data_IF_878683122794
#
_entry.id   IF_878683122794
#
_cell.length_a   1.000
_cell.length_b   1.000
_cell.length_c   1.000
_cell.angle_alpha   90.00
_cell.angle_beta   90.00
_cell.angle_gamma   90.00
#
_symmetry.space_group_name_H-M   'P 1'
#
loop_
_entity.id
_entity.type
_entity.pdbx_description
1 polymer ?
#
# COMPACT_ATOMS: atom_id res chain seq x y z
N UNK A 1 -16.47 39.87 50.01
CA UNK A 1 -16.17 40.87 49.24
C UNK A 1 -14.93 41.07 48.96
N UNK A 2 -14.48 41.20 48.21
CA UNK A 2 -13.17 41.50 47.99
C UNK A 2 -12.09 40.54 48.37
N UNK A 3 -10.98 40.43 47.52
CA UNK A 3 -9.96 40.48 46.21
C UNK A 3 -9.11 39.78 45.84
N UNK A 4 -8.99 39.46 44.11
CA UNK A 4 -7.55 39.25 43.85
C UNK A 4 -6.86 38.37 43.70
N UNK A 5 -7.36 37.30 42.04
CA UNK A 5 -5.83 36.99 41.80
C UNK A 5 -4.70 36.61 41.97
N UNK A 6 -4.55 35.21 41.31
CA UNK A 6 -3.14 35.29 40.73
C UNK A 6 -3.35 33.13 39.35
N UNK A 7 -3.21 34.16 38.42
CA UNK A 7 -2.47 33.25 37.10
C UNK A 7 -1.40 32.62 38.13
N UNK A 8 -0.66 31.18 38.06
CA UNK A 8 0.41 30.42 38.23
C UNK A 8 -0.04 29.28 36.72
N UNK A 9 0.74 29.63 35.79
CA UNK A 9 1.29 28.62 35.01
C UNK A 9 2.16 27.67 35.70
N UNK A 10 1.81 26.72 35.56
CA UNK A 10 2.90 25.44 35.54
C UNK A 10 2.37 24.14 35.25
N UNK A 11 2.67 23.93 34.09
CA UNK A 11 3.93 22.69 33.78
C UNK A 11 3.94 21.25 35.16
N UNK A 12 3.45 20.40 34.27
CA UNK A 12 3.29 18.88 35.05
C UNK A 12 2.37 18.27 36.66
N UNK A 13 1.60 17.86 35.97
CA UNK A 13 0.93 17.08 37.49
C UNK A 13 -0.80 16.60 37.03
N UNK A 14 -0.68 15.32 37.40
CA UNK A 14 -1.56 14.38 37.21
C UNK A 14 -2.55 15.07 38.48
N UNK A 15 -4.17 15.23 38.05
CA UNK A 15 -5.12 15.32 38.80
C UNK A 15 -5.92 13.80 38.95
N UNK A 16 -5.46 13.06 40.04
CA UNK A 16 -6.22 11.89 40.58
C UNK A 16 -7.32 11.95 41.39
N UNK A 17 -8.97 12.24 40.64
CA UNK A 17 -9.47 11.85 41.82
C UNK A 17 -9.94 10.25 42.21
N UNK A 18 -9.84 10.20 43.34
CA UNK A 18 -9.88 8.85 43.68
C UNK A 18 -11.56 8.87 44.04
N UNK A 19 -11.95 7.52 42.72
CA UNK A 19 -13.00 6.88 43.48
C UNK A 19 -12.70 5.68 44.21
N UNK A 20 -12.71 5.12 45.86
CA UNK A 20 -12.38 3.91 46.08
C UNK A 20 -12.55 2.78 45.63
N UNK A 21 -11.69 1.46 45.27
CA UNK A 21 -11.84 0.41 45.53
C UNK A 21 -10.43 0.16 45.05
N UNK A 22 -9.36 -0.05 45.25
CA UNK A 22 -8.02 -0.42 44.80
C UNK A 22 -8.14 -2.17 45.20
N UNK A 23 -7.97 -2.88 43.82
CA UNK A 23 -7.19 -4.01 44.05
C UNK A 23 -6.12 -3.85 43.53
N UNK A 24 -4.77 -4.58 44.71
CA UNK A 24 -3.94 -4.09 44.38
C UNK A 24 -2.89 -5.64 43.56
N UNK A 25 -2.58 -5.50 42.53
CA UNK A 25 -1.67 -6.47 41.95
C UNK A 25 -0.59 -5.88 42.15
N UNK A 26 0.11 -7.25 42.45
CA UNK A 26 1.75 -7.11 42.51
C UNK A 26 2.44 -6.64 41.58
N UNK A 27 4.11 -6.41 42.26
CA UNK A 27 4.73 -5.49 41.29
C UNK A 27 5.05 -6.07 39.73
N UNK A 28 4.75 -5.86 39.11
CA UNK A 28 5.33 -5.97 37.89
C UNK A 28 6.69 -6.98 37.47
N UNK A 29 6.94 -8.21 36.95
CA UNK A 29 7.97 -8.76 36.73
C UNK A 29 8.72 -7.87 35.51
N UNK A 30 10.14 -7.75 35.95
CA UNK A 30 11.29 -7.20 35.23
C UNK A 30 10.71 -7.96 33.49
N UNK A 31 10.42 -7.09 32.54
CA UNK A 31 10.49 -7.22 31.00
C UNK A 31 11.14 -8.44 30.74
N UNK A 32 10.80 -9.63 30.17
CA UNK A 32 12.14 -10.53 30.16
C UNK A 32 13.29 -10.09 29.05
N UNK A 33 14.42 -9.59 29.47
CA UNK A 33 15.51 -8.93 28.16
C UNK A 33 14.93 -9.71 26.35
N UNK A 34 14.45 -8.40 25.68
CA UNK A 34 14.34 -8.31 24.27
C UNK A 34 15.53 -9.42 23.61
N UNK A 35 14.73 -10.45 23.31
CA UNK A 35 15.92 -11.12 21.81
C UNK A 35 15.43 -10.04 20.84
N UNK A 36 16.49 -9.60 20.54
CA UNK A 36 16.91 -9.36 19.23
C UNK A 36 16.73 -10.07 18.03
N UNK A 37 15.63 -10.80 17.68
CA UNK A 37 15.44 -11.29 16.48
C UNK A 37 14.94 -10.54 15.20
N UNK A 38 16.05 -10.26 14.22
CA UNK A 38 16.53 -9.30 13.06
C UNK A 38 15.12 -10.43 12.38
N UNK A 39 13.92 -9.54 12.64
CA UNK A 39 13.39 -9.19 11.73
C UNK A 39 13.58 -8.25 10.67
N UNK A 40 14.07 -8.38 9.56
CA UNK A 40 13.72 -7.86 8.40
C UNK A 40 12.69 -6.83 8.19
N UNK A 41 12.93 -5.53 7.84
CA UNK A 41 11.35 -5.24 7.77
C UNK A 41 11.15 -5.34 6.21
N UNK A 42 10.09 -5.58 6.14
CA UNK A 42 9.89 -6.45 4.36
C UNK A 42 9.43 -5.25 4.20
N UNK A 43 9.51 -4.22 3.60
CA UNK A 43 8.91 -2.67 2.57
C UNK A 43 8.56 -3.71 1.30
N UNK A 44 6.95 -4.13 1.48
CA UNK A 44 6.53 -4.98 -0.16
C UNK A 44 6.03 -3.35 -0.48
N UNK A 45 5.66 -3.60 -2.17
CA UNK A 45 5.21 -2.08 -2.92
C UNK A 45 4.29 -3.29 -4.15
N UNK A 46 4.24 -4.60 -3.30
CA UNK A 46 3.85 -5.90 -4.60
C UNK A 46 2.05 -4.91 -5.54
N UNK A 47 1.45 -4.33 -4.54
CA UNK A 47 0.34 -3.56 -4.80
C UNK A 47 -0.10 -2.50 -5.95
N UNK A 48 1.52 -1.75 -6.34
CA UNK A 48 1.27 -0.83 -6.97
C UNK A 48 2.12 -1.08 -8.84
N UNK A 49 2.97 -0.78 -8.75
CA UNK A 49 3.86 -0.86 -10.22
C UNK A 49 2.78 -2.06 -10.94
N UNK A 50 3.29 -3.07 -10.84
CA UNK A 50 3.50 -4.45 -11.03
C UNK A 50 1.77 -4.87 -11.09
N UNK A 51 0.70 -4.54 -10.62
CA UNK A 51 -0.56 -5.45 -10.43
C UNK A 51 -1.14 -3.83 -11.27
N UNK A 52 -0.81 -2.94 -11.34
CA UNK A 52 -1.44 -1.97 -11.79
C UNK A 52 -1.07 -2.47 -13.47
N UNK A 53 0.13 -2.64 -13.62
CA UNK A 53 0.56 -2.88 -15.22
C UNK A 53 -0.29 -3.95 -15.21
N UNK A 54 -0.14 -4.98 -14.90
CA UNK A 54 -0.81 -6.60 -15.22
C UNK A 54 -2.17 -6.23 -15.50
N UNK A 55 -3.13 -5.69 -14.65
CA UNK A 55 -4.46 -5.07 -15.25
C UNK A 55 -4.40 -4.82 -15.85
N UNK A 56 -4.10 -3.78 -16.37
CA UNK A 56 -3.91 -2.73 -17.84
C UNK A 56 -4.30 -3.54 -18.88
N UNK A 57 -2.60 -4.06 -18.99
CA UNK A 57 -2.65 -5.48 -20.36
C UNK A 57 -3.54 -6.54 -20.18
N UNK A 58 -4.70 -6.61 -18.88
CA UNK A 58 -5.50 -7.32 -19.25
C UNK A 58 -6.80 -6.98 -19.54
N UNK A 59 -7.18 -6.06 -18.95
CA UNK A 59 -8.47 -5.05 -19.99
C UNK A 59 -7.99 -4.43 -21.50
N UNK A 60 -6.75 -5.10 -22.10
CA UNK A 60 -6.45 -4.97 -23.35
C UNK A 60 -5.99 -3.34 -23.30
N UNK A 61 -5.60 -2.92 -22.41
CA UNK A 61 -4.69 -1.18 -22.88
C UNK A 61 -3.91 -1.52 -23.61
N UNK A 62 -3.11 -0.64 -24.44
CA UNK A 62 -2.17 -1.18 -25.44
C UNK A 62 -0.36 -1.13 -24.26
N UNK A 63 0.14 -1.50 -24.92
CA UNK A 63 1.61 -2.21 -23.47
C UNK A 63 2.56 -0.06 -23.39
N UNK A 64 2.03 0.80 -24.16
CA UNK A 64 2.56 1.90 -23.68
C UNK A 64 2.11 2.73 -22.76
N UNK A 65 1.09 2.76 -22.78
CA UNK A 65 -0.03 3.50 -22.01
C UNK A 65 0.20 2.77 -20.42
N UNK A 66 -0.21 1.20 -20.75
CA UNK A 66 -0.14 0.62 -19.44
C UNK A 66 1.34 0.77 -18.57
N UNK A 67 2.24 0.80 -19.53
CA UNK A 67 3.44 0.51 -18.19
C UNK A 67 3.99 2.25 -18.21
N UNK A 68 3.17 3.07 -18.96
CA UNK A 68 3.61 4.54 -18.75
C UNK A 68 2.47 4.43 -17.28
N UNK A 69 1.30 4.45 -17.50
CA UNK A 69 0.14 4.30 -16.08
C UNK A 69 0.95 3.76 -15.14
N UNK A 70 1.60 2.78 -15.00
CA UNK A 70 2.38 1.43 -14.02
C UNK A 70 3.45 2.47 -13.23
N UNK A 71 4.29 3.20 -14.20
CA UNK A 71 5.82 3.79 -13.44
C UNK A 71 5.01 5.29 -13.03
N UNK A 72 3.86 5.83 -13.77
CA UNK A 72 3.54 6.87 -12.82
C UNK A 72 2.78 6.58 -11.28
N UNK A 73 2.30 5.24 -11.77
CA UNK A 73 1.58 5.03 -10.20
C UNK A 73 2.78 4.93 -9.01
N UNK A 74 3.88 4.08 -9.60
CA UNK A 74 4.84 3.85 -8.62
C UNK A 74 5.80 5.11 -8.33
N UNK A 75 5.63 6.16 -9.26
CA UNK A 75 6.38 7.50 -9.11
C UNK A 75 6.56 8.37 -7.55
N UNK A 76 5.51 8.01 -6.87
CA UNK A 76 5.44 8.05 -4.99
C UNK A 76 6.79 7.07 -4.54
N UNK A 77 6.69 6.37 -4.36
CA UNK A 77 7.63 5.61 -3.88
C UNK A 77 9.30 5.22 -4.41
N UNK A 78 8.60 5.15 -6.17
CA UNK A 78 10.21 4.80 -6.70
C UNK A 78 10.13 5.39 -7.91
N UNK A 79 11.36 6.37 -8.34
CA UNK A 79 11.81 6.08 -9.61
C UNK A 79 12.53 5.04 -10.36
N UNK A 80 11.87 4.58 -11.43
CA UNK A 80 12.04 3.94 -12.32
C UNK A 80 12.68 4.37 -13.42
N UNK A 81 13.97 4.39 -14.05
CA UNK A 81 14.77 4.64 -14.93
C UNK A 81 15.14 3.23 -15.87
N UNK A 82 14.74 2.30 -15.60
CA UNK A 82 14.36 1.09 -16.91
C UNK A 82 13.73 0.04 -15.76
N UNK A 83 14.18 -1.42 -17.08
CA UNK A 83 13.32 -2.36 -16.55
C UNK A 83 14.43 -3.33 -15.06
N UNK A 84 15.27 -2.71 -14.86
CA UNK A 84 16.40 -2.99 -14.13
C UNK A 84 16.45 -2.03 -12.97
N UNK A 85 16.49 -1.04 -13.40
CA UNK A 85 17.00 0.69 -12.64
C UNK A 85 16.02 1.40 -11.56
N UNK A 86 16.13 0.76 -10.78
CA UNK A 86 14.59 1.24 -9.69
C UNK A 86 15.32 1.92 -8.12
N UNK A 87 14.78 3.54 -8.28
CA UNK A 87 15.60 4.15 -7.25
C UNK A 87 14.35 4.94 -6.14
N UNK A 88 14.67 4.35 -5.17
CA UNK A 88 13.55 4.49 -4.03
C UNK A 88 13.69 5.96 -3.39
N UNK A 89 12.62 6.71 -3.36
CA UNK A 89 12.09 8.11 -3.19
C UNK A 89 11.81 8.07 -1.52
N UNK A 90 11.95 9.58 -0.76
CA UNK A 90 11.77 9.73 0.21
C UNK A 90 10.41 10.74 0.82
N UNK A 91 9.46 10.05 -0.26
CA UNK A 91 7.74 10.92 0.01
C UNK A 91 7.46 10.61 0.80
N UNK A 92 7.54 9.15 1.92
CA UNK A 92 7.32 8.63 2.86
C UNK A 92 7.64 9.52 3.99
N UNK A 93 8.79 10.07 3.77
CA UNK A 93 9.28 10.62 4.67
C UNK A 93 9.25 12.31 4.64
N UNK A 94 7.75 12.86 3.76
CA UNK A 94 7.81 14.23 3.67
C UNK A 94 5.73 14.21 3.89
N UNK A 95 5.50 14.30 5.16
CA UNK A 95 4.50 14.62 5.80
C UNK A 95 3.36 15.73 5.10
N UNK A 96 3.61 16.52 4.04
CA UNK A 96 3.24 17.42 3.61
C UNK A 96 2.08 16.56 2.13
N UNK A 97 3.48 15.99 1.56
CA UNK A 97 3.20 15.13 0.96
C UNK A 97 2.11 13.66 1.02
N UNK A 98 2.88 13.16 2.34
CA UNK A 98 2.05 11.96 2.18
C UNK A 98 0.47 11.70 2.77
N UNK A 99 -0.09 12.71 3.82
CA UNK A 99 -1.62 12.53 3.14
C UNK A 99 -2.03 13.03 2.56
N UNK A 100 -1.60 13.26 1.15
CA UNK A 100 -2.26 13.69 -0.61
C UNK A 100 -2.16 12.71 -1.13
N UNK A 101 -0.62 12.30 -1.06
CA UNK A 101 -0.66 10.82 -2.21
C UNK A 101 -0.78 9.49 -1.31
N UNK A 102 -0.56 9.29 -0.10
CA UNK A 102 -0.43 7.84 0.77
C UNK A 102 -1.65 7.86 1.77
N UNK A 103 -2.50 7.02 1.41
CA UNK A 103 -4.07 6.63 2.12
C UNK A 103 -3.38 6.22 3.69
N UNK A 104 -2.47 6.80 4.57
CA UNK A 104 -1.99 6.62 5.96
C UNK A 104 -2.85 7.72 6.54
N UNK A 105 -4.44 7.72 6.67
CA UNK A 105 -4.75 9.05 6.98
C UNK A 105 -5.22 8.76 8.04
N UNK A 106 -5.18 7.37 8.83
CA UNK A 106 -6.04 6.82 10.20
C UNK A 106 -7.40 7.16 10.37
N UNK A 107 -7.79 7.16 9.26
CA UNK A 107 -9.67 7.41 8.50
C UNK A 107 -10.14 6.19 8.60
N UNK A 108 -10.93 5.70 7.79
CA UNK A 108 -11.34 4.30 7.41
C UNK A 108 -11.89 4.34 5.89
N UNK A 109 -11.19 3.10 5.37
CA UNK A 109 -10.85 2.26 4.54
C UNK A 109 -11.55 2.72 3.00
N UNK A 110 -13.10 2.16 3.17
CA UNK A 110 -14.37 2.53 2.78
C UNK A 110 -14.35 4.01 2.18
N UNK A 111 -14.25 4.58 2.83
CA UNK A 111 -14.39 6.24 2.73
C UNK A 111 -12.70 7.09 1.56
N UNK A 112 -12.07 6.21 2.27
CA UNK A 112 -10.52 6.52 1.44
C UNK A 112 -10.67 6.08 -0.22
N UNK A 113 -10.85 4.95 -0.19
CA UNK A 113 -11.41 4.08 -1.28
C UNK A 113 -12.29 4.97 -2.20
N UNK A 114 -13.51 5.24 -1.72
CA UNK A 114 -14.61 5.93 -2.54
C UNK A 114 -14.16 7.03 -2.75
N UNK A 115 -13.44 8.02 -1.91
CA UNK A 115 -12.87 9.55 -2.42
C UNK A 115 -12.00 9.37 -3.30
N UNK A 116 -11.14 8.15 -3.29
CA UNK A 116 -10.01 8.10 -4.65
C UNK A 116 -10.02 7.74 -5.80
N UNK A 117 -11.30 6.82 -5.49
CA UNK A 117 -12.05 6.03 -7.05
C UNK A 117 -12.85 7.21 -7.50
N UNK A 118 -13.16 8.20 -7.03
CA UNK A 118 -14.36 9.37 -7.38
C UNK A 118 -13.44 10.07 -8.19
N UNK A 119 -12.01 10.60 -7.36
CA UNK A 119 -11.24 11.66 -7.75
C UNK A 119 -10.45 10.87 -9.59
N UNK A 120 -10.05 9.82 -9.56
CA UNK A 120 -9.46 8.82 -10.52
C UNK A 120 -10.51 9.01 -11.51
N UNK A 121 -12.08 8.55 -11.62
CA UNK A 121 -13.01 8.57 -12.43
C UNK A 121 -13.16 9.97 -13.31
N UNK A 122 -12.87 11.22 -11.93
CA UNK A 122 -13.16 12.82 -12.55
C UNK A 122 -12.06 13.28 -13.37
N UNK A 123 -10.90 12.66 -13.32
CA UNK A 123 -9.63 13.49 -13.79
C UNK A 123 -9.74 13.39 -15.41
N UNK A 124 -9.35 14.83 -15.85
CA UNK A 124 -9.93 15.13 -17.43
C UNK A 124 -8.69 14.97 -18.35
N UNK A 125 -8.26 14.35 -18.52
CA UNK A 125 -7.26 14.02 -19.76
C UNK A 125 -7.61 14.24 -20.94
N UNK A 126 -6.42 15.54 -21.36
CA UNK A 126 -6.50 15.66 -22.72
C UNK A 126 -5.23 16.03 -22.97
N UNK A 127 -4.99 16.15 -24.60
CA UNK A 127 -3.59 16.67 -24.74
C UNK A 127 -3.03 17.81 -24.72
N UNK A 128 -3.52 19.02 -24.20
CA UNK A 128 -2.83 20.01 -23.37
C UNK A 128 -2.34 19.70 -22.13
N UNK A 129 -3.21 18.88 -21.07
CA UNK A 129 -2.85 18.49 -19.86
C UNK A 129 -2.35 17.13 -19.75
N UNK A 130 -2.05 16.03 -20.55
CA UNK A 130 -1.66 14.92 -20.50
C UNK A 130 -0.69 14.58 -19.47
N UNK A 131 0.74 15.14 -19.42
CA UNK A 131 1.73 15.16 -19.08
C UNK A 131 1.41 14.87 -17.43
N UNK A 132 0.70 16.21 -16.72
CA UNK A 132 0.16 16.65 -15.70
C UNK A 132 -0.41 15.74 -15.04
N UNK A 133 -1.43 15.50 -15.87
CA UNK A 133 -2.90 14.19 -15.80
C UNK A 133 -2.15 13.00 -15.18
N UNK A 134 -1.55 12.69 -16.15
CA UNK A 134 -0.74 11.25 -16.38
C UNK A 134 0.06 11.39 -15.11
N UNK A 135 0.64 11.90 -14.45
CA UNK A 135 1.51 12.38 -13.07
C UNK A 135 0.23 11.89 -11.91
N UNK A 136 -0.39 13.07 -12.19
CA UNK A 136 -1.71 13.14 -11.17
C UNK A 136 -2.72 11.20 -11.11
N UNK A 137 -3.14 11.28 -12.12
CA UNK A 137 -3.40 9.84 -11.98
C UNK A 137 -2.57 8.53 -11.33
N UNK A 138 -1.89 9.08 -11.96
CA UNK A 138 -0.88 7.98 -11.18
C UNK A 138 -0.88 8.11 -9.87
N UNK A 139 0.01 9.09 -9.11
CA UNK A 139 -0.72 9.52 -7.55
C UNK A 139 -2.14 8.97 -6.64
N UNK A 140 -3.02 9.37 -8.09
CA UNK A 140 -4.62 8.49 -7.28
C UNK A 140 -4.52 6.91 -7.41
N UNK A 141 -3.85 6.33 -8.17
CA UNK A 141 -3.60 4.64 -7.98
C UNK A 141 -3.07 4.32 -7.29
N UNK A 142 -1.51 4.88 -7.60
CA UNK A 142 -1.21 5.04 -5.81
C UNK A 142 -2.15 4.85 -4.60
N UNK A 143 -2.45 5.86 -4.61
CA UNK A 143 -3.05 6.01 -2.98
C UNK A 143 -4.36 5.09 -3.11
N UNK A 144 -4.92 4.73 -4.49
CA UNK A 144 -5.67 3.53 -4.22
C UNK A 144 -5.58 2.21 -3.68
N UNK A 145 -4.39 2.03 -4.53
CA UNK A 145 -3.20 0.98 -4.11
C UNK A 145 -3.07 0.53 -2.11
N UNK A 146 -2.89 1.90 -1.81
CA UNK A 146 -2.78 2.16 -0.76
C UNK A 146 -3.95 2.12 0.62
N UNK A 147 -5.11 2.20 0.19
CA UNK A 147 -6.36 2.16 0.61
C UNK A 147 -6.41 0.43 0.96
N UNK A 148 -5.58 -0.12 0.15
CA UNK A 148 -5.51 -1.49 0.32
C UNK A 148 -4.38 -2.12 1.24
N UNK A 149 -3.27 -1.86 1.04
CA UNK A 149 -1.93 -1.95 1.39
C UNK A 149 -2.01 -1.94 2.80
N UNK A 150 -2.44 -0.43 3.41
CA UNK A 150 -2.55 0.72 4.47
C UNK A 150 -3.42 0.51 5.79
N UNK A 151 -4.38 -0.84 5.30
CA UNK A 151 -5.57 -1.18 6.39
C UNK A 151 -4.98 -1.77 7.27
N UNK A 152 -5.44 -1.43 8.72
CA UNK A 152 -4.74 -1.86 9.96
C UNK A 152 -4.52 -3.41 9.81
N UNK A 153 -4.27 -4.87 10.16
CA UNK A 153 -4.11 -5.77 11.11
C UNK A 153 -5.41 -6.01 12.05
N UNK A 154 -5.54 -5.00 12.47
CA UNK A 154 -5.39 -4.99 13.99
C UNK A 154 -7.69 -4.70 14.14
N UNK A 155 -8.32 -4.36 12.82
CA UNK A 155 -9.25 -4.53 12.82
C UNK A 155 -9.85 -5.81 13.25
N UNK A 156 -9.68 -6.41 14.03
CA UNK A 156 -9.63 -7.30 14.65
C UNK A 156 -10.31 -7.01 16.21
N UNK A 157 -11.64 -7.37 16.55
CA UNK A 157 -12.13 -7.19 18.02
C UNK A 157 -11.27 -6.53 19.30
N UNK A 158 -11.58 -5.21 19.92
CA UNK A 158 -10.42 -4.47 20.26
C UNK A 158 -10.14 -5.34 21.52
N UNK A 159 -10.72 -6.41 22.36
CA UNK A 159 -9.95 -7.17 23.06
C UNK A 159 -8.65 -7.93 23.09
N UNK A 160 -8.07 -8.20 21.68
CA UNK A 160 -7.29 -8.82 21.16
C UNK A 160 -6.14 -7.85 20.40
N UNK A 161 -6.16 -6.54 20.49
CA UNK A 161 -5.26 -5.44 20.09
C UNK A 161 -3.99 -5.92 20.47
N UNK A 162 -3.64 -5.92 22.14
CA UNK A 162 -2.18 -6.06 22.58
C UNK A 162 -1.78 -7.29 22.39
N UNK A 163 -2.37 -8.27 21.92
CA UNK A 163 -1.94 -9.65 21.91
C UNK A 163 -1.39 -10.06 20.26
N UNK A 164 -1.48 -8.87 19.14
CA UNK A 164 -1.62 -9.03 17.58
C UNK A 164 -0.06 -8.55 17.22
N UNK A 165 0.74 -8.04 17.81
CA UNK A 165 1.97 -7.73 17.19
C UNK A 165 3.19 -9.01 16.97
N UNK A 166 3.00 -8.99 15.57
CA UNK A 166 3.40 -9.93 14.71
C UNK A 166 4.92 -10.00 15.11
N UNK A 167 5.46 -8.99 15.23
CA UNK A 167 7.00 -8.58 15.21
C UNK A 167 7.31 -9.57 16.76
N UNK A 168 6.11 -9.92 17.68
CA UNK A 168 6.71 -10.66 18.89
C UNK A 168 6.45 -12.04 18.64
N UNK A 169 6.32 -13.09 17.38
CA UNK A 169 6.17 -14.30 17.26
C UNK A 169 5.48 -14.78 16.38
N UNK A 170 6.20 -15.79 15.56
CA UNK A 170 4.96 -16.74 14.84
C UNK A 170 3.67 -17.47 14.76
N UNK A 171 3.44 -17.57 16.15
CA UNK A 171 2.50 -18.00 16.82
C UNK A 171 1.24 -17.15 16.34
N UNK A 172 0.94 -15.57 16.29
CA UNK A 172 0.12 -14.57 15.78
C UNK A 172 -0.39 -14.81 14.57
N UNK A 173 0.36 -15.70 13.48
CA UNK A 173 0.47 -15.46 12.17
C UNK A 173 -0.88 -15.72 11.80
N UNK A 174 -1.35 -17.14 12.31
CA UNK A 174 -2.66 -18.09 12.59
C UNK A 174 -3.82 -16.84 12.10
N UNK A 175 -3.54 -16.56 13.95
CA UNK A 175 -4.91 -15.47 14.15
C UNK A 175 -4.92 -14.59 13.06
N UNK A 176 -3.79 -13.69 12.82
CA UNK A 176 -4.13 -12.49 11.38
C UNK A 176 -4.45 -13.09 10.49
N UNK A 177 -4.24 -14.53 10.00
CA UNK A 177 -5.21 -14.87 8.96
C UNK A 177 -6.85 -15.41 9.21
N UNK A 178 -6.73 -15.96 10.29
CA UNK A 178 -7.97 -16.53 10.39
C UNK A 178 -8.99 -15.17 10.53
N UNK A 179 -8.51 -13.74 11.21
CA UNK A 179 -9.24 -12.12 11.26
C UNK A 179 -9.81 -11.78 9.67
N UNK A 180 -8.67 -12.00 8.45
CA UNK A 180 -9.39 -11.89 7.82
C UNK A 180 -9.82 -12.91 6.47
N UNK A 181 -9.68 -14.16 7.02
CA UNK A 181 -10.60 -14.77 6.39
C UNK A 181 -11.83 -14.53 5.91
N UNK A 182 -12.57 -14.84 4.79
CA UNK A 182 -13.83 -14.54 5.04
C UNK A 182 -14.31 -13.05 5.44
N UNK A 183 -13.51 -11.59 5.34
CA UNK A 183 -14.04 -10.64 5.98
C UNK A 183 -14.09 -9.53 4.27
N UNK A 184 -13.50 -10.48 2.81
CA UNK A 184 -13.79 -9.74 2.08
C UNK A 184 -13.89 -8.61 1.73
N UNK A 185 -13.53 -7.81 0.90
CA UNK A 185 -14.08 -6.11 0.63
C UNK A 185 -15.31 -5.99 0.06
N UNK A 186 -16.20 -5.15 0.11
CA UNK A 186 -17.15 -4.68 -0.78
C UNK A 186 -16.96 -4.60 -2.18
N UNK A 187 -18.02 -4.86 -2.99
CA UNK A 187 -17.57 -4.09 -4.32
C UNK A 187 -17.70 -2.74 -4.66
N UNK A 188 -16.64 -2.56 -5.14
CA UNK A 188 -16.51 -0.48 -5.27
C UNK A 188 -17.94 -0.07 -6.18
N UNK A 189 -17.71 -0.57 -6.83
CA UNK A 189 -19.39 -0.12 -7.96
C UNK A 189 -20.16 -0.20 -6.89
N UNK A 190 -20.97 -1.34 -6.28
CA UNK A 190 -22.71 -1.07 -5.68
C UNK A 190 -22.22 0.59 -4.66
N UNK A 191 -21.24 0.85 -4.14
CA UNK A 191 -21.44 2.14 -3.40
C UNK A 191 -20.92 3.38 -4.35
N UNK A 192 -20.24 3.39 -5.43
CA UNK A 192 -19.85 4.52 -6.29
C UNK A 192 -21.02 4.86 -6.97
N UNK A 193 -21.64 3.60 -8.09
CA UNK A 193 -22.34 3.94 -8.31
C UNK A 193 -23.58 4.85 -8.38
N UNK A 194 -24.44 4.58 -7.24
CA UNK A 194 -25.58 5.65 -6.85
C UNK A 194 -24.95 7.08 -7.06
N UNK A 195 -23.48 7.54 -6.48
CA UNK A 195 -23.00 8.92 -5.88
C UNK A 195 -22.63 9.34 -7.55
N UNK A 196 -21.73 8.67 -8.46
CA UNK A 196 -21.82 9.00 -9.78
C UNK A 196 -23.14 10.30 -10.04
N UNK A 197 -24.45 9.61 -9.95
CA UNK A 197 -25.05 10.81 -10.28
C UNK A 197 -25.07 11.94 -9.79
N UNK A 198 -25.13 12.03 -8.56
CA UNK A 198 -25.20 13.32 -7.69
C UNK A 198 -24.03 13.73 -7.77
N UNK A 199 -22.33 13.40 -8.08
CA UNK A 199 -21.74 13.99 -7.92
C UNK A 199 -21.57 14.87 -9.28
N UNK A 200 -21.94 14.30 -10.43
CA UNK A 200 -22.39 14.67 -11.73
C UNK A 200 -22.94 16.04 -11.38
N UNK A 201 -24.06 15.86 -10.65
CA UNK A 201 -24.90 17.22 -10.44
C UNK A 201 -24.14 18.43 -9.92
N UNK A 202 -23.86 18.42 -8.83
CA UNK A 202 -23.04 19.19 -7.86
C UNK A 202 -21.53 19.52 -8.99
N UNK A 203 -20.60 18.72 -9.59
CA UNK A 203 -19.86 19.05 -10.45
C UNK A 203 -20.06 19.74 -11.88
N UNK A 204 -21.36 19.57 -12.56
CA UNK A 204 -21.84 20.32 -13.44
C UNK A 204 -22.09 21.97 -12.61
N UNK A 205 -22.64 22.18 -11.50
CA UNK A 205 -23.17 23.39 -11.10
C UNK A 205 -21.81 23.95 -10.49
N UNK A 206 -20.96 23.65 -9.87
CA UNK A 206 -19.90 23.92 -9.13
C UNK A 206 -18.78 24.27 -9.67
N UNK A 207 -18.60 23.16 -10.91
CA UNK A 207 -17.03 22.74 -11.42
C UNK A 207 -15.93 21.64 -10.25
N UNK A 208 -15.18 21.35 -11.29
CA UNK A 208 -14.56 20.09 -10.57
C UNK A 208 -13.39 20.61 -9.54
N UNK A 209 -13.84 22.05 -8.86
CA UNK A 209 -13.09 22.69 -7.85
C UNK A 209 -14.43 22.15 -6.45
N UNK A 210 -15.36 21.67 -6.66
CA UNK A 210 -16.67 21.10 -5.88
C UNK A 210 -15.86 19.75 -5.12
N UNK A 211 -15.00 18.92 -5.48
CA UNK A 211 -14.01 17.91 -4.78
C UNK A 211 -13.01 18.27 -3.96
N UNK A 212 -12.87 19.62 -4.02
CA UNK A 212 -11.65 19.84 -3.01
C UNK A 212 -12.21 20.98 -2.26
N UNK A 213 -13.34 22.05 -2.36
CA UNK A 213 -13.93 23.25 -1.92
C UNK A 213 -14.61 22.16 -0.79
N UNK A 214 -14.54 22.66 0.31
CA UNK A 214 -15.40 22.66 1.26
C UNK A 214 -16.59 23.38 1.75
N UNK A 215 -16.48 24.31 1.13
CA UNK A 215 -17.63 25.80 0.80
C UNK A 215 -18.55 25.14 0.06
N UNK A 216 -18.54 24.71 -0.74
CA UNK A 216 -19.16 24.52 -2.09
C UNK A 216 -19.92 22.80 -1.87
N UNK A 217 -19.16 22.10 -1.01
CA UNK A 217 -19.46 20.80 -0.47
C UNK A 217 -20.48 21.08 0.65
N UNK A 218 -19.95 21.90 1.95
CA UNK A 218 -21.32 22.49 2.73
C UNK A 218 -22.55 22.68 1.40
N UNK A 219 -22.52 23.68 0.52
CA UNK A 219 -23.56 23.87 0.23
C UNK A 219 -24.19 22.97 -0.27
N UNK A 220 -23.55 21.76 -1.15
CA UNK A 220 -24.13 20.99 -1.43
C UNK A 220 -24.86 19.60 -0.60
N UNK A 221 -24.77 19.52 0.66
CA UNK A 221 -24.74 18.78 1.72
C UNK A 221 -25.91 19.30 2.67
N UNK A 222 -25.94 20.06 2.84
CA UNK A 222 -26.70 21.11 4.04
C UNK A 222 -26.12 21.25 5.17
N UNK A 223 -24.85 21.78 4.69
CA UNK A 223 -23.92 21.98 6.07
C UNK A 223 -22.63 21.76 6.27
N UNK A 224 -22.69 19.93 5.08
CA UNK A 224 -21.80 18.93 5.74
C UNK A 224 -20.54 19.04 4.27
N UNK A 225 -19.40 18.48 5.11
CA UNK A 225 -18.93 18.47 3.33
C UNK A 225 -18.91 16.63 2.86
N UNK A 226 -18.34 16.62 1.97
CA UNK A 226 -18.36 15.38 0.87
C UNK A 226 -18.28 14.02 2.06
N UNK A 227 -17.05 14.41 2.70
CA UNK A 227 -16.38 13.32 3.54
C UNK A 227 -17.10 13.30 4.98
N UNK A 228 -17.70 14.58 5.60
CA UNK A 228 -18.52 14.51 6.67
C UNK A 228 -19.97 13.67 6.49
N UNK A 229 -20.17 14.01 5.34
CA UNK A 229 -22.13 12.49 4.87
C UNK A 229 -21.37 11.71 4.80
N UNK A 230 -20.40 10.94 3.93
CA UNK A 230 -19.89 9.79 3.94
C UNK A 230 -20.14 9.28 5.01
N UNK A 231 -18.97 10.12 6.25
CA UNK A 231 -18.71 9.31 7.00
C UNK A 231 -20.34 9.00 7.46
N UNK A 232 -21.09 9.66 7.82
CA UNK A 232 -22.74 9.33 8.17
C UNK A 232 -23.70 8.25 7.62
N UNK A 233 -22.91 8.39 6.63
CA UNK A 233 -23.58 7.22 5.42
C UNK A 233 -22.72 5.88 5.98
N UNK A 234 -21.34 5.44 5.86
CA UNK A 234 -20.83 5.02 5.66
C UNK A 234 -20.27 4.02 6.71
N UNK A 235 -20.19 5.14 7.83
CA UNK A 235 -19.31 4.51 9.19
C UNK A 235 -20.08 3.61 10.17
N UNK A 236 -21.35 3.20 10.11
CA UNK A 236 -22.76 2.67 10.85
C UNK A 236 -22.45 1.11 10.38
N UNK A 237 -21.74 0.52 9.91
CA UNK A 237 -21.94 -1.03 9.46
C UNK A 237 -20.35 -1.78 9.69
N UNK A 238 -20.39 -3.57 10.48
CA UNK A 238 -19.50 -3.61 10.48
C UNK A 238 -17.98 -3.93 10.26
N UNK A 239 -18.34 -3.92 8.20
CA UNK A 239 -17.34 -4.18 7.66
C UNK A 239 -16.75 -2.48 7.35
N UNK A 240 -17.28 -1.47 8.06
CA UNK A 240 -16.78 -0.19 7.66
C UNK A 240 -16.13 0.01 8.42
N UNK A 241 -15.50 -0.73 9.52
CA UNK A 241 -14.39 -0.71 10.96
C UNK A 241 -13.23 -1.08 10.08
N UNK A 242 -12.65 -0.91 9.28
CA UNK A 242 -11.21 -1.06 8.60
C UNK A 242 -10.17 0.23 8.68
N UNK A 243 -10.25 0.73 9.66
CA UNK A 243 -9.47 1.41 10.04
C UNK A 243 -8.02 1.78 9.18
N UNK A 244 -7.55 2.84 8.39
CA UNK A 244 -6.31 2.62 7.97
C UNK A 244 -4.95 3.33 8.91
N UNK A 245 -3.39 2.83 8.66
CA UNK A 245 -2.41 3.17 8.88
C UNK A 245 -2.75 4.86 9.40
N UNK A 246 -1.83 5.42 10.44
CA UNK A 246 -1.76 6.63 10.63
C UNK A 246 -2.88 7.73 11.27
N UNK A 247 -2.66 8.52 11.43
CA UNK A 247 -3.23 9.84 11.75
C UNK A 247 -2.88 10.66 12.58
N UNK A 248 -1.57 10.96 12.44
CA UNK A 248 -0.31 11.60 13.66
C UNK A 248 0.38 12.41 12.16
N UNK A 249 1.44 13.19 12.48
CA UNK A 249 2.26 13.86 12.44
C UNK A 249 3.42 13.57 11.33
N UNK A 250 3.58 12.62 11.97
CA UNK A 250 4.89 11.27 10.81
C UNK A 250 3.90 10.09 11.40
N UNK A 251 4.14 9.34 10.41
CA UNK A 251 3.56 8.08 10.33
C UNK A 251 4.51 6.60 10.49
N UNK A 252 4.92 6.69 11.77
CA UNK A 252 6.01 6.10 12.14
C UNK A 252 4.71 4.90 12.86
N UNK A 253 4.00 4.67 12.95
CA UNK A 253 3.29 3.77 13.24
C UNK A 253 3.47 2.81 12.55
N UNK A 254 3.59 3.34 10.91
CA UNK A 254 4.03 1.44 9.92
C UNK A 254 5.39 1.02 10.47
N UNK A 255 6.16 1.44 10.21
CA UNK A 255 7.25 1.35 10.88
C UNK A 255 7.84 0.12 12.02
N UNK A 256 6.73 0.85 13.24
CA UNK A 256 7.23 0.22 14.71
C UNK A 256 5.65 -0.43 14.88
N UNK A 257 4.56 -0.58 14.47
CA UNK A 257 3.31 -1.57 15.22
C UNK A 257 3.57 -2.60 14.17
N UNK A 258 3.40 -2.76 13.23
CA UNK A 258 3.94 -3.70 11.89
C UNK A 258 4.79 -4.36 10.94
N UNK A 259 6.26 -2.91 11.42
CA UNK A 259 7.59 -3.37 10.61
C UNK A 259 7.56 -3.36 9.27
N UNK A 260 6.50 -2.19 8.76
CA UNK A 260 6.66 -1.94 7.54
C UNK A 260 6.26 -3.11 6.96
N UNK A 261 5.07 -4.01 6.95
CA UNK A 261 4.48 -5.64 6.80
C UNK A 261 3.16 -4.58 5.83
N UNK A 262 3.03 -3.63 5.51
CA UNK A 262 1.55 -3.52 4.78
C UNK A 262 1.05 -4.80 3.88
N UNK A 263 1.72 -4.66 3.28
CA UNK A 263 1.62 -5.49 2.03
C UNK A 263 1.47 -6.62 1.55
N UNK A 264 1.45 -7.58 2.77
CA UNK A 264 1.40 -8.96 3.34
C UNK A 264 0.24 -9.97 2.57
N UNK A 265 0.10 -10.10 0.74
CA UNK A 265 -1.04 -10.33 0.05
C UNK A 265 -1.07 -11.94 0.30
N UNK A 266 -0.36 -12.22 1.00
CA UNK A 266 -0.25 -14.19 1.52
C UNK A 266 -1.15 -13.87 2.96
N UNK A 267 -1.03 -13.52 3.20
CA UNK A 267 -2.15 -13.04 4.98
C UNK A 267 -3.76 -12.85 4.30
N UNK A 268 -3.54 -12.19 3.24
CA UNK A 268 -4.97 -11.47 3.16
C UNK A 268 -5.15 -11.66 1.55
N UNK A 269 -4.82 -12.66 1.34
CA UNK A 269 -5.44 -12.77 -0.14
C UNK A 269 -6.48 -12.91 -0.67
N UNK A 270 -7.79 -12.87 0.14
CA UNK A 270 -8.91 -12.15 -0.55
C UNK A 270 -8.96 -11.10 -0.49
N UNK A 271 -8.44 -10.23 0.18
CA UNK A 271 -8.27 -8.59 0.12
C UNK A 271 -7.97 -8.34 -0.83
N UNK A 272 -6.68 -8.60 -1.13
CA UNK A 272 -5.69 -8.49 -2.64
C UNK A 272 -7.08 -8.43 -4.07
N UNK A 273 -7.79 -9.65 -3.81
CA UNK A 273 -8.30 -10.07 -5.39
C UNK A 273 -9.50 -9.11 -5.23
N UNK A 274 -9.91 -8.59 -3.99
CA UNK A 274 -10.75 -7.39 -4.44
C UNK A 274 -10.06 -6.26 -4.74
N UNK A 275 -8.97 -5.50 -4.32
CA UNK A 275 -8.58 -4.64 -4.45
C UNK A 275 -8.07 -4.85 -6.20
N UNK A 276 -7.92 -6.17 -6.62
CA UNK A 276 -8.04 -6.12 -8.20
C UNK A 276 -9.08 -6.16 -9.06
N UNK A 277 -10.38 -6.70 -8.40
CA UNK A 277 -11.24 -6.40 -9.02
C UNK A 277 -11.99 -5.17 -8.94
N UNK A 278 -11.80 -4.43 -8.13
CA UNK A 278 -12.35 -2.98 -7.93
C UNK A 278 -11.27 -1.87 -8.82
N UNK A 279 -9.86 -1.99 -8.71
CA UNK A 279 -9.04 -1.32 -9.89
C UNK A 279 -9.12 -1.59 -11.32
N UNK A 280 -9.56 -2.92 -11.57
CA UNK A 280 -9.78 -3.23 -12.78
C UNK A 280 -11.40 -2.06 -13.16
N UNK A 281 -12.20 -2.78 -12.66
CA UNK A 281 -13.17 -2.09 -13.03
C UNK A 281 -13.44 -0.53 -12.93
N UNK A 282 -12.40 0.10 -12.10
CA UNK A 282 -12.25 1.70 -12.64
C UNK A 282 -11.11 2.34 -13.24
N UNK A 283 -10.34 1.29 -13.71
CA UNK A 283 -9.77 1.50 -15.00
C UNK A 283 -10.71 1.21 -15.78
N UNK A 284 -11.48 0.21 -16.29
CA UNK A 284 -11.76 -0.30 -17.27
C UNK A 284 -13.16 1.19 -17.46
N UNK A 285 -14.07 1.47 -16.83
CA UNK A 285 -14.75 3.08 -16.64
C UNK A 285 -13.50 4.13 -17.15
N UNK A 286 -12.96 4.19 -16.71
CA UNK A 286 -11.93 5.11 -16.63
C UNK A 286 -11.62 5.66 -18.25
N UNK A 287 -10.95 4.38 -18.79
CA UNK A 287 -10.35 4.12 -20.30
C UNK A 287 -11.31 3.60 -21.51
N UNK A 288 -13.01 3.35 -20.90
CA UNK A 288 -13.61 2.82 -21.66
C UNK A 288 -12.80 1.21 -22.10
N UNK A 289 -12.44 0.48 -21.61
CA UNK A 289 -11.81 -0.70 -21.55
C UNK A 289 -13.10 -2.06 -21.20
N UNK A 290 -12.60 -3.12 -21.72
CA UNK A 290 -13.41 -4.28 -21.76
C UNK A 290 -13.35 -5.02 -20.53
N UNK A 291 -13.80 -5.02 -19.43
CA UNK A 291 -13.38 -5.52 -18.01
C UNK A 291 -14.20 -6.97 -17.85
N UNK A 292 -14.94 -7.56 -18.93
CA UNK A 292 -14.52 -8.95 -19.55
C UNK A 292 -13.79 -9.45 -19.91
N UNK A 293 -12.22 -9.06 -20.02
CA UNK A 293 -10.72 -9.12 -20.31
C UNK A 293 -10.52 -9.70 -19.10
N UNK A 294 -10.11 -9.23 -18.16
CA UNK A 294 -10.24 -9.40 -16.84
C UNK A 294 -10.09 -10.82 -16.47
N UNK A 295 -9.08 -11.58 -16.51
CA UNK A 295 -9.03 -13.19 -15.90
C UNK A 295 -8.46 -13.12 -14.41
N UNK A 296 -9.43 -13.00 -13.59
CA UNK A 296 -9.26 -12.90 -11.69
C UNK A 296 -8.37 -14.82 -11.47
N UNK A 297 -8.58 -15.43 -12.89
CA UNK A 297 -7.89 -16.47 -12.41
C UNK A 297 -6.45 -16.39 -12.20
N UNK A 298 -6.03 -15.89 -13.03
CA UNK A 298 -4.44 -15.62 -12.70
C UNK A 298 -4.22 -15.24 -11.98
N UNK A 299 -4.77 -14.05 -10.79
CA UNK A 299 -4.65 -13.48 -9.55
C UNK A 299 -5.01 -14.32 -8.65
N UNK A 300 -5.99 -15.36 -8.84
CA UNK A 300 -6.35 -16.49 -7.50
C UNK A 300 -5.19 -17.32 -7.67
N UNK A 301 -4.40 -17.50 -8.73
CA UNK A 301 -3.13 -18.55 -8.56
C UNK A 301 -1.76 -18.22 -7.79
N UNK A 302 -2.50 -16.82 -8.56
CA UNK A 302 -0.99 -15.82 -7.89
C UNK A 302 -0.94 -15.91 -6.13
N UNK A 303 -2.30 -15.22 -6.07
CA UNK A 303 -2.43 -15.32 -4.47
C UNK A 303 -2.42 -16.70 -3.36
N UNK A 304 -3.25 -17.71 -3.96
CA UNK A 304 -2.81 -18.80 -3.46
C UNK A 304 -1.54 -19.39 -3.50
N UNK A 305 -0.80 -19.40 -4.47
CA UNK A 305 0.82 -20.23 -4.45
C UNK A 305 1.66 -18.88 -3.10
N UNK A 306 1.27 -17.89 -3.42
CA UNK A 306 1.81 -16.53 -2.04
C UNK A 306 1.27 -17.64 -0.32
N UNK A 307 0.38 -17.58 -0.44
CA UNK A 307 -0.44 -18.15 0.88
C UNK A 307 -0.22 -19.29 1.23
N UNK A 308 0.18 -20.31 0.16
CA UNK A 308 0.96 -21.05 0.36
C UNK A 308 2.10 -21.25 1.43
N UNK A 309 3.05 -20.46 0.30
CA UNK A 309 4.30 -20.42 0.47
C UNK A 309 4.66 -18.75 0.95
N UNK A 310 4.04 -18.64 1.63
CA UNK A 310 4.03 -17.39 2.74
C UNK A 310 5.31 -16.39 2.32
N UNK A 311 5.33 -15.92 0.65
CA UNK A 311 5.78 -15.08 0.03
C UNK A 311 5.12 -13.81 -0.22
N UNK A 312 6.28 -13.12 -0.72
CA UNK A 312 5.55 -11.71 -1.58
C UNK A 312 5.46 -12.17 -2.90
N UNK A 313 4.43 -11.51 -3.76
CA UNK A 313 4.04 -11.64 -5.01
C UNK A 313 4.99 -10.86 -6.69
N UNK A 314 6.46 -10.01 -5.95
CA UNK A 314 7.38 -9.85 -6.42
C UNK A 314 7.53 -10.54 -7.29
N UNK A 315 8.36 -10.19 -8.61
CA UNK A 315 8.70 -11.31 -9.76
C UNK A 315 7.53 -12.06 -10.29
N UNK A 316 7.06 -12.46 -9.35
CA UNK A 316 5.70 -13.75 -10.15
C UNK A 316 4.62 -12.75 -11.05
N UNK A 317 4.49 -11.62 -10.08
CA UNK A 317 3.32 -10.60 -11.17
C UNK A 317 4.23 -10.50 -12.57
N UNK A 318 5.40 -9.81 -12.35
CA UNK A 318 6.27 -9.55 -13.23
C UNK A 318 6.71 -11.07 -14.58
N UNK A 319 6.55 -12.00 -13.70
CA UNK A 319 6.26 -12.97 -14.53
C UNK A 319 5.12 -13.15 -15.78
N UNK A 320 4.32 -13.00 -14.72
CA UNK A 320 2.70 -12.95 -15.45
C UNK A 320 2.69 -11.59 -16.38
N UNK A 321 3.08 -10.52 -16.85
CA UNK A 321 3.13 -9.60 -17.14
C UNK A 321 3.93 -10.31 -18.62
N UNK A 322 5.44 -10.62 -17.88
CA UNK A 322 5.87 -11.11 -19.41
C UNK A 322 5.26 -12.16 -20.16
N UNK A 323 4.39 -12.50 -20.05
CA UNK A 323 3.91 -14.08 -20.82
C UNK A 323 2.35 -13.16 -21.47
N UNK A 324 1.71 -12.23 -20.56
CA UNK A 324 1.18 -11.18 -21.39
C UNK A 324 1.33 -10.27 -22.30
N UNK A 325 2.90 -10.04 -22.23
CA UNK A 325 3.32 -9.33 -23.59
C UNK A 325 3.56 -10.09 -24.31
N UNK A 326 4.27 -11.56 -24.40
CA UNK A 326 4.65 -12.67 -25.13
C UNK A 326 6.19 -12.69 -24.90
N UNK A 327 6.89 -12.19 -24.26
CA UNK A 327 8.29 -11.78 -23.70
C UNK A 327 8.60 -13.28 -22.96
N UNK A 328 9.64 -13.97 -23.00
CA UNK A 328 10.11 -14.85 -22.67
C UNK A 328 11.58 -14.99 -22.02
N UNK A 329 11.57 -13.84 -21.80
CA UNK A 329 12.70 -13.05 -20.18
C UNK A 329 12.07 -11.66 -19.66
N UNK A 330 11.97 -11.63 -18.44
CA UNK A 330 12.27 -10.72 -17.62
C UNK A 330 12.96 -10.39 -16.52
N UNK A 331 13.03 -9.31 -15.14
CA UNK A 331 14.10 -8.70 -14.55
C UNK A 331 13.38 -8.64 -13.13
N UNK A 332 13.76 -9.22 -12.27
CA UNK A 332 13.73 -8.85 -10.86
C UNK A 332 14.88 -8.00 -10.05
N UNK A 333 14.12 -6.59 -10.19
CA UNK A 333 15.15 -5.52 -10.12
C UNK A 333 15.55 -5.73 -8.56
N UNK A 334 16.99 -5.21 -8.55
CA UNK A 334 17.24 -4.70 -7.23
C UNK A 334 17.48 -3.36 -6.63
N UNK A 335 16.11 -2.87 -5.68
CA UNK A 335 16.01 -1.65 -5.17
C UNK A 335 17.49 -0.81 -4.35
N UNK A 336 17.35 0.28 -4.79
CA UNK A 336 18.67 1.38 -4.54
C UNK A 336 17.45 2.71 -3.96
N UNK A 337 18.70 3.62 -3.29
CA UNK A 337 18.46 4.55 -2.89
C UNK A 337 19.85 5.66 -3.18
N UNK A 338 19.73 6.82 -4.13
CA UNK A 338 20.34 7.60 -4.11
C UNK A 338 21.13 8.16 -2.67
N UNK A 339 22.43 8.83 -2.62
CA UNK A 339 22.90 9.32 -0.84
C UNK A 339 22.16 10.91 -0.79
N UNK A 340 21.94 11.59 -1.81
CA UNK A 340 20.61 12.61 -1.72
C UNK A 340 19.48 12.23 -1.14
N UNK A 341 19.04 11.18 -1.18
CA UNK A 341 17.59 10.70 -0.25
C UNK A 341 18.01 10.35 0.84
N UNK A 342 17.86 11.03 2.24
CA UNK A 342 18.62 10.69 3.00
C UNK A 342 17.85 9.75 3.85
N UNK A 343 16.21 9.63 3.43
CA UNK A 343 15.60 8.88 4.37
C UNK A 343 15.06 7.55 3.93
N UNK A 344 15.35 6.94 2.77
CA UNK A 344 15.27 5.99 2.03
C UNK A 344 16.97 5.59 1.72
N UNK A 345 18.07 6.41 1.89
CA UNK A 345 19.32 5.88 2.26
C UNK A 345 19.48 5.78 3.66
N UNK A 346 18.71 5.99 4.89
CA UNK A 346 18.91 5.70 6.23
C UNK A 346 18.30 4.01 5.98
N UNK A 347 16.94 4.34 5.13
CA UNK A 347 16.26 2.79 5.11
C UNK A 347 17.56 1.54 4.67
N UNK A 348 17.66 2.08 3.61
CA UNK A 348 18.30 0.74 2.86
C UNK A 348 19.51 0.02 3.74
N UNK A 349 20.40 1.18 4.28
CA UNK A 349 21.11 0.97 5.83
C UNK A 349 20.78 -0.12 6.61
N UNK A 350 19.73 0.82 7.53
CA UNK A 350 19.51 0.23 8.30
C UNK A 350 18.35 -0.87 8.75
N UNK A 351 17.14 -0.88 7.88
CA UNK A 351 16.04 -0.94 7.79
C UNK A 351 15.66 -2.07 7.00
N UNK A 352 16.43 -2.42 5.71
CA UNK A 352 15.56 -3.30 4.35
C UNK A 352 16.90 -3.38 3.77
N UNK A 353 16.88 -4.89 3.84
CA UNK A 353 18.08 -5.75 2.30
C UNK A 353 17.51 -6.04 1.03
N UNK A 354 17.32 -4.79 0.49
CA UNK A 354 16.96 -5.05 -1.17
C UNK A 354 17.47 -5.73 -1.37
N UNK A 355 18.82 -6.59 -1.70
CA UNK A 355 19.36 -7.65 -2.38
C UNK A 355 19.00 -8.46 -1.62
N UNK A 356 18.78 -9.09 -0.41
CA UNK A 356 18.24 -10.24 -0.03
C UNK A 356 16.66 -10.02 -0.70
N UNK A 357 15.90 -9.21 -0.71
CA UNK A 357 14.49 -9.10 -1.03
C UNK A 357 14.02 -9.38 -2.60
N UNK A 358 15.29 -8.95 -3.44
CA UNK A 358 15.38 -9.69 -4.41
C UNK A 358 15.84 -10.87 -5.00
N UNK A 359 16.72 -11.45 -4.17
CA UNK A 359 16.76 -12.89 -4.10
C UNK A 359 15.77 -13.69 -3.78
N UNK A 360 15.01 -13.76 -3.04
CA UNK A 360 13.78 -13.81 -2.07
C UNK A 360 12.89 -14.02 -3.24
N UNK A 361 12.74 -12.87 -3.74
CA UNK A 361 12.00 -12.50 -5.09
C UNK A 361 11.81 -13.70 -5.95
N UNK A 362 13.49 -13.79 -6.42
CA UNK A 362 14.11 -14.60 -7.49
C UNK A 362 13.13 -15.71 -7.19
N UNK A 363 13.84 -16.57 -5.95
CA UNK A 363 13.34 -17.78 -5.42
C UNK A 363 12.20 -18.24 -5.56
N UNK A 364 10.89 -17.46 -4.89
CA UNK A 364 9.95 -17.68 -5.25
C UNK A 364 9.10 -17.68 -6.27
N UNK A 365 9.55 -16.73 -7.16
CA UNK A 365 9.14 -16.77 -8.80
C UNK A 365 9.91 -17.87 -9.79
N UNK A 366 10.98 -18.20 -9.51
CA UNK A 366 11.12 -20.02 -9.99
C UNK A 366 10.15 -20.53 -9.50
N UNK A 367 9.98 -20.96 -8.37
CA UNK A 367 9.30 -22.15 -7.50
C UNK A 367 7.95 -21.71 -8.29
N UNK A 368 7.22 -20.55 -8.67
CA UNK A 368 6.32 -20.64 -9.20
C UNK A 368 6.02 -20.86 -10.81
N UNK A 369 7.33 -20.28 -11.25
CA UNK A 369 7.10 -20.88 -12.31
C UNK A 369 7.04 -22.36 -12.50
N UNK A 370 7.57 -23.01 -12.02
CA UNK A 370 7.48 -24.77 -11.72
C UNK A 370 6.35 -25.08 -11.52
N UNK A 371 5.47 -24.14 -10.44
CA UNK A 371 4.31 -24.52 -9.68
C UNK A 371 3.23 -24.75 -11.21
N UNK A 372 3.28 -23.72 -11.94
CA UNK A 372 3.08 -24.17 -13.26
C UNK A 372 3.11 -24.66 -14.65
N UNK A 373 4.37 -25.60 -14.28
CA UNK A 373 5.17 -26.36 -15.01
C UNK A 373 5.89 -25.88 -15.97
N UNK A 374 6.45 -24.48 -15.71
CA UNK A 374 7.19 -23.46 -16.92
C UNK A 374 8.66 -23.58 -16.18
N UNK A 375 9.78 -24.60 -16.76
CA UNK A 375 11.23 -24.55 -15.79
C UNK A 375 12.24 -23.50 -16.59
N UNK A 376 12.47 -22.86 -15.43
CA UNK A 376 13.72 -21.62 -15.60
C UNK A 376 14.87 -21.96 -16.41
N UNK A 377 15.71 -21.13 -17.56
CA UNK A 377 16.93 -21.55 -18.18
C UNK A 377 17.37 -20.30 -17.97
N UNK A 378 18.53 -19.95 -17.18
CA UNK A 378 19.18 -20.60 -16.42
C UNK A 378 18.41 -21.23 -15.07
N UNK A 379 18.19 -22.63 -14.21
CA UNK A 379 17.33 -22.54 -13.34
C UNK A 379 17.75 -21.53 -12.04
N UNK A 380 18.92 -20.79 -12.00
CA UNK A 380 19.11 -19.80 -10.80
C UNK A 380 18.94 -18.42 -11.16
N UNK A 381 18.54 -18.38 -12.37
CA UNK A 381 18.95 -16.87 -13.29
C UNK A 381 19.86 -16.97 -13.44
N UNK A 382 20.36 -15.21 -14.45
CA UNK A 382 20.99 -14.59 -14.39
C UNK A 382 21.48 -13.55 -13.85
N UNK A 383 22.47 -13.29 -13.13
CA UNK A 383 22.68 -12.23 -12.13
C UNK A 383 23.25 -10.64 -13.02
N UNK A 384 22.74 -9.44 -13.01
CA UNK A 384 23.16 -7.94 -13.61
C UNK A 384 23.64 -7.79 -12.99
N UNK A 385 24.90 -7.32 -13.36
CA UNK A 385 25.88 -6.47 -12.44
C UNK A 385 26.45 -5.47 -13.17
N UNK A 386 26.55 -4.17 -12.05
CA UNK A 386 27.58 -3.10 -12.62
C UNK A 386 27.78 -2.18 -11.22
N UNK A 387 29.29 -3.09 -11.90
CA UNK A 387 30.44 -1.99 -10.73
C UNK A 387 30.92 -0.99 -10.31
N UNK A 388 29.86 0.18 -11.78
CA UNK A 388 29.96 1.52 -11.76
C UNK A 388 28.57 2.28 -10.40
N UNK A 389 28.13 1.08 -10.45
CA UNK A 389 26.31 1.77 -9.04
C UNK A 389 26.87 0.89 -7.72
N UNK A 390 28.31 1.02 -7.32
CA UNK A 390 28.20 0.55 -5.77
C UNK A 390 27.25 0.91 -4.57
N UNK A 391 26.38 0.25 -4.45
CA UNK A 391 25.23 -0.04 -3.41
C UNK A 391 26.08 -0.22 -2.01
N UNK A 392 25.65 0.52 -1.09
CA UNK A 392 26.33 0.15 0.23
C UNK A 392 24.92 -0.47 1.27
N UNK A 393 25.12 -1.81 1.77
CA UNK A 393 24.58 -2.19 3.03
C UNK A 393 25.01 -2.65 4.24
N UNK A 394 24.48 -1.92 5.51
CA UNK A 394 25.27 -2.77 6.88
C UNK A 394 24.69 -4.14 7.22
N UNK A 395 23.81 -4.96 6.18
CA UNK A 395 23.00 -6.01 6.15
C UNK A 395 23.43 -7.39 5.63
N UNK A 396 24.40 -6.75 4.64
CA UNK A 396 24.67 -7.70 3.70
C UNK A 396 26.14 -8.28 4.81
N UNK A 397 26.61 -9.74 4.10
CA UNK A 397 27.94 -10.31 4.50
C UNK A 397 29.26 -9.32 4.57
N UNK A 398 28.87 -8.70 2.95
CA UNK A 398 29.94 -7.56 2.32
C UNK A 398 28.99 -6.16 1.99
N UNK A 399 29.56 -5.33 2.91
CA UNK A 399 29.02 -3.83 3.28
C UNK A 399 28.38 -3.48 2.05
N UNK A 400 28.79 -3.53 1.07
CA UNK A 400 28.89 -3.05 -0.48
C UNK A 400 28.73 -4.41 -1.97
N UNK A 401 27.57 -3.98 -2.39
CA UNK A 401 26.80 -4.83 -3.59
C UNK A 401 26.65 -4.38 -5.23
N UNK A 402 26.66 -4.60 -6.15
CA UNK A 402 26.58 -3.93 -7.66
C UNK A 402 25.90 -5.26 -8.15
N UNK A 403 24.79 -5.46 -7.71
CA UNK A 403 24.10 -6.08 -8.10
C UNK A 403 22.52 -5.52 -9.01
N UNK A 404 22.31 -4.86 -9.73
CA UNK A 404 21.26 -4.51 -10.33
C UNK A 404 19.44 -5.00 -10.69
N UNK A 405 19.74 -6.17 -11.00
CA UNK A 405 19.14 -7.25 -11.12
C UNK A 405 19.43 -8.51 -11.65
N UNK A 406 18.03 -9.61 -11.04
CA UNK A 406 18.24 -10.77 -11.50
C UNK A 406 17.40 -11.34 -12.70
N UNK A 407 18.28 -11.28 -13.88
CA UNK A 407 16.62 -11.89 -15.54
C UNK A 407 16.56 -13.45 -15.23
N UNK A 408 15.68 -13.43 -15.72
CA UNK A 408 14.56 -14.94 -15.99
C UNK A 408 14.23 -15.46 -16.69
N UNK A 409 14.28 -16.53 -17.51
CA UNK A 409 13.65 -17.18 -18.76
C UNK A 409 12.75 -18.10 -18.39
N UNK A 410 11.59 -18.30 -19.50
CA UNK A 410 10.87 -19.10 -19.58
C UNK A 410 10.10 -19.78 -20.83
#
# INVERSE_FOLDING_TARGET
MYSNGNIINNAGGFIRETADNQITYGNPEDAPKKKLINSALLYETDGHYSTVYLVCLMLGMNEEDAEELAIATESPDTTIHSEIDFELNDTWADPDYQGSVHSLTGGFHGIEEFMTAVKILWLKINDKNREDCIRQLGELLHRFGDTYAHTKLDNIKPSNLTAYNLHLGDENLPKAIASWKGQGGKSLAKDVEPWIVRINEFTKKYGYSFLTNENYQREAFNGKTLTEEFQEIYLLKSTDKFKMYGGGYFTTEHLTIDSGYPDMIYIRPDWYLNYVKNLAWLLALKFKLDLQKIDISVFERMTKFAAENKCSLKGIIDYEIAKKRGKREFFIPVFYSSPTRLAASGDSIAFTDYLQKAKEAKEFTIKYMMYEGNYPIPFDGEEITNLLNLKFSIKTENYFYYTDAYKLKF
#
